data_IF_211574014163
#
_entry.id   IF_211574014163
#
_cell.length_a   1.000
_cell.length_b   1.000
_cell.length_c   1.000
_cell.angle_alpha   90.00
_cell.angle_beta   90.00
_cell.angle_gamma   90.00
#
_symmetry.space_group_name_H-M   'P 1'
#
loop_
_entity.id
_entity.type
_entity.pdbx_description
1 polymer ?
#
# COMPACT_ATOMS: atom_id res chain seq x y z
N UNK A 1 -8.95 -31.66 26.94
CA UNK A 1 -8.10 -30.17 26.20
C UNK A 1 -8.59 -29.33 26.46
N UNK A 2 -7.64 -28.31 27.00
CA UNK A 2 -7.82 -27.31 27.55
C UNK A 2 -8.53 -26.38 26.85
N UNK A 3 -9.74 -25.76 27.33
CA UNK A 3 -10.94 -25.48 26.58
C UNK A 3 -10.55 -23.91 26.98
N UNK A 4 -9.63 -23.40 27.32
CA UNK A 4 -8.60 -22.07 26.85
C UNK A 4 -8.27 -21.82 25.95
N UNK A 5 -7.04 -23.02 25.61
CA UNK A 5 -5.90 -22.77 24.65
C UNK A 5 -6.66 -23.10 23.19
N UNK A 6 -8.13 -23.91 23.45
CA UNK A 6 -8.70 -24.28 22.00
C UNK A 6 -9.33 -23.06 21.48
N UNK A 7 -10.27 -22.03 22.48
CA UNK A 7 -11.15 -20.87 22.10
C UNK A 7 -9.84 -19.61 22.11
N UNK A 8 -8.79 -19.85 22.85
CA UNK A 8 -7.68 -18.79 21.84
C UNK A 8 -7.66 -18.86 20.56
N UNK A 9 -7.60 -20.08 20.57
CA UNK A 9 -6.81 -20.55 19.08
C UNK A 9 -7.70 -20.05 18.06
N UNK A 10 -8.98 -20.33 18.06
CA UNK A 10 -9.98 -20.07 17.31
C UNK A 10 -10.30 -18.16 17.36
N UNK A 11 -9.98 -17.76 18.64
CA UNK A 11 -10.13 -16.58 18.80
C UNK A 11 -8.94 -15.80 17.72
N UNK A 12 -7.42 -16.03 17.51
CA UNK A 12 -6.59 -15.93 17.07
C UNK A 12 -6.67 -16.07 15.63
N UNK A 13 -7.47 -17.53 14.76
CA UNK A 13 -7.50 -17.47 13.33
C UNK A 13 -8.54 -16.73 12.83
N UNK A 14 -10.02 -15.95 13.90
CA UNK A 14 -10.94 -15.46 13.48
C UNK A 14 -9.93 -13.96 13.20
N UNK A 15 -9.15 -13.58 14.21
CA UNK A 15 -8.41 -12.19 13.84
C UNK A 15 -7.15 -12.35 12.60
N UNK A 16 -6.65 -13.90 12.32
CA UNK A 16 -5.82 -13.39 10.83
C UNK A 16 -7.01 -13.45 9.76
N UNK A 17 -8.13 -14.08 9.89
CA UNK A 17 -9.03 -13.61 9.03
C UNK A 17 -9.61 -12.55 8.71
N UNK A 18 -9.80 -11.78 9.69
CA UNK A 18 -10.17 -10.51 9.66
C UNK A 18 -9.29 -9.80 8.57
N UNK A 19 -7.82 -9.82 9.38
CA UNK A 19 -6.46 -8.69 8.76
C UNK A 19 -6.34 -9.30 7.36
N UNK A 20 -6.63 -10.55 7.11
CA UNK A 20 -6.86 -11.14 5.29
C UNK A 20 -7.48 -10.14 4.90
N UNK A 21 -9.07 -10.20 5.16
CA UNK A 21 -10.01 -9.42 4.54
C UNK A 21 -9.55 -7.98 4.78
N UNK A 22 -9.17 -7.39 5.48
CA UNK A 22 -8.49 -6.12 5.42
C UNK A 22 -7.40 -5.53 4.77
N UNK A 23 -6.74 -7.13 4.64
CA UNK A 23 -5.36 -6.33 3.38
C UNK A 23 -5.56 -6.79 1.95
N UNK A 24 -7.33 -7.54 1.96
CA UNK A 24 -7.43 -7.87 0.43
C UNK A 24 -8.37 -5.89 0.16
N UNK A 25 -9.06 -5.98 0.73
CA UNK A 25 -9.39 -4.03 0.91
C UNK A 25 -8.85 -3.35 0.46
N UNK A 26 -7.40 -3.78 0.89
CA UNK A 26 -6.33 -2.62 1.15
C UNK A 26 -5.73 -2.53 -0.93
N UNK A 27 -5.73 -3.94 -0.92
CA UNK A 27 -5.04 -3.96 -1.97
C UNK A 27 -6.41 -3.35 -3.30
N UNK A 28 -7.36 -3.45 -3.21
CA UNK A 28 -8.24 -3.47 -3.84
C UNK A 28 -8.88 -2.09 -3.98
N UNK A 29 -8.51 -0.81 -2.97
CA UNK A 29 -8.42 0.34 -2.80
C UNK A 29 -7.25 0.67 -3.85
N UNK A 30 -6.15 0.47 -3.60
CA UNK A 30 -4.96 0.79 -4.43
C UNK A 30 -5.05 0.37 -5.85
N UNK A 31 -6.03 -0.87 -6.11
CA UNK A 31 -5.87 -0.57 -7.26
C UNK A 31 -7.18 -0.07 -8.22
N UNK A 32 -7.97 0.70 -7.51
CA UNK A 32 -8.99 1.43 -8.01
C UNK A 32 -8.34 3.33 -8.08
N UNK A 33 -7.06 3.57 -7.29
CA UNK A 33 -6.82 4.42 -7.50
C UNK A 33 -6.55 5.09 -8.58
N UNK A 34 -6.97 5.56 -9.81
CA UNK A 34 -6.96 6.73 -10.83
C UNK A 34 -6.94 7.52 -10.45
N UNK A 35 -6.19 8.44 -11.83
CA UNK A 35 -5.89 10.03 -11.90
C UNK A 35 -7.16 10.91 -11.50
N UNK A 36 -8.47 10.37 -11.80
CA UNK A 36 -9.80 11.07 -11.82
C UNK A 36 -10.31 11.15 -10.33
N UNK A 37 -10.02 9.95 -9.43
CA UNK A 37 -10.65 9.54 -8.00
C UNK A 37 -10.18 10.58 -7.30
N UNK A 38 -11.40 11.47 -7.12
CA UNK A 38 -11.32 11.92 -5.41
C UNK A 38 -12.14 11.05 -4.07
N UNK A 39 -10.94 11.10 -3.03
CA UNK A 39 -11.10 10.27 -1.97
C UNK A 39 -10.70 9.15 -1.93
N UNK A 40 -9.43 9.03 -2.38
CA UNK A 40 -9.04 7.42 -2.50
C UNK A 40 -7.95 7.61 -1.17
N UNK A 41 -7.76 8.70 -1.32
CA UNK A 41 -6.62 9.49 -0.12
C UNK A 41 -7.46 8.50 1.76
N UNK A 42 -8.45 8.87 1.94
CA UNK A 42 -9.77 8.58 3.11
C UNK A 42 -9.91 7.74 2.81
N UNK A 43 -10.14 6.78 1.70
CA UNK A 43 -10.67 5.22 2.00
C UNK A 43 -9.22 4.56 2.07
N UNK A 44 -8.15 5.02 1.82
CA UNK A 44 -6.68 3.79 2.05
C UNK A 44 -6.52 4.64 3.56
N UNK A 45 -6.75 5.45 4.09
CA UNK A 45 -6.82 5.90 5.14
C UNK A 45 -7.63 5.07 6.67
N UNK A 46 -8.66 5.03 6.11
CA UNK A 46 -9.51 4.30 7.00
C UNK A 46 -9.22 2.79 6.50
N UNK A 47 -8.69 1.85 6.00
CA UNK A 47 -8.71 0.74 5.77
C UNK A 47 -7.33 0.38 6.45
N UNK A 48 -5.75 1.67 6.46
CA UNK A 48 -4.63 1.23 7.13
C UNK A 48 -5.27 1.45 8.81
N UNK A 49 -5.88 2.09 9.09
CA UNK A 49 -6.68 2.63 10.14
C UNK A 49 -7.30 1.09 10.67
N UNK A 50 -8.44 0.29 10.03
CA UNK A 50 -8.85 -1.08 10.90
C UNK A 50 -7.13 -2.21 10.46
N UNK A 51 -6.50 -2.17 9.83
CA UNK A 51 -5.45 -2.45 9.61
C UNK A 51 -4.79 -3.12 10.85
N UNK A 52 -4.43 -1.67 11.58
CA UNK A 52 -3.76 -1.63 12.32
C UNK A 52 -4.60 -1.60 14.25
N UNK A 53 -5.66 -1.66 14.08
CA UNK A 53 -6.60 -2.57 15.04
C UNK A 53 -6.33 -3.82 14.93
N UNK A 54 -6.65 -4.36 13.87
CA UNK A 54 -6.17 -6.17 13.04
C UNK A 54 -5.48 -6.54 14.09
N UNK A 55 -4.08 -6.01 13.76
CA UNK A 55 -2.66 -6.29 14.05
C UNK A 55 -2.48 -6.04 15.84
N UNK A 56 -3.40 -5.06 15.97
CA UNK A 56 -3.01 -4.72 18.00
C UNK A 56 -4.04 -5.59 18.18
N UNK A 57 -4.84 -6.03 18.04
CA UNK A 57 -5.48 -7.33 18.79
C UNK A 57 -5.12 -8.67 18.18
N UNK A 58 -4.60 -9.10 17.46
CA UNK A 58 -3.49 -10.12 17.50
C UNK A 58 -2.44 -10.44 18.11
N UNK A 59 -1.80 -8.67 18.07
CA UNK A 59 -0.62 -8.89 19.48
C UNK A 59 -0.92 -8.96 20.59
N UNK A 60 -2.24 -8.93 21.25
CA UNK A 60 -2.83 -8.74 21.89
C UNK A 60 -3.15 -9.90 22.60
N UNK A 61 -3.71 -10.80 21.57
CA UNK A 61 -3.81 -12.49 21.60
C UNK A 61 -2.64 -13.20 22.13
N UNK A 62 -1.27 -12.81 21.34
CA UNK A 62 -0.38 -13.44 21.41
C UNK A 62 1.03 -12.98 22.73
N UNK A 63 0.28 -11.89 23.41
CA UNK A 63 0.61 -11.43 24.84
C UNK A 63 -0.21 -12.54 25.75
N UNK A 64 -1.25 -12.81 25.69
CA UNK A 64 -1.99 -13.79 26.34
C UNK A 64 -1.37 -15.42 26.18
N UNK A 65 -1.17 -15.71 25.09
CA UNK A 65 -0.64 -16.83 25.00
C UNK A 65 0.28 -17.22 25.50
N UNK A 66 1.22 -16.18 25.45
CA UNK A 66 2.86 -15.93 26.32
C UNK A 66 3.38 -17.15 25.20
N UNK A 67 4.17 -18.67 26.10
CA UNK A 67 4.79 -19.74 25.35
C UNK A 67 4.28 -20.45 24.53
N UNK A 68 2.88 -20.22 24.52
CA UNK A 68 2.02 -21.23 23.93
C UNK A 68 1.94 -20.44 22.46
N UNK A 69 2.26 -19.82 22.06
CA UNK A 69 2.30 -18.66 20.91
C UNK A 69 3.29 -19.08 19.57
N UNK A 70 4.30 -19.88 20.34
CA UNK A 70 5.36 -20.25 19.15
C UNK A 70 4.50 -21.28 18.44
N UNK A 71 4.39 -22.73 19.18
CA UNK A 71 3.88 -24.01 18.61
C UNK A 71 2.21 -23.15 18.02
N UNK A 72 1.29 -22.00 18.03
CA UNK A 72 0.24 -22.03 17.75
C UNK A 72 0.72 -20.83 16.23
N UNK A 73 1.97 -20.43 16.44
CA UNK A 73 2.60 -19.73 15.26
C UNK A 73 2.98 -20.91 14.02
N UNK A 74 2.89 -22.03 14.25
CA UNK A 74 3.11 -23.48 13.18
C UNK A 74 2.09 -24.14 13.26
N UNK A 75 0.55 -23.44 13.07
CA UNK A 75 -0.54 -24.32 13.15
C UNK A 75 -0.75 -23.94 11.56
N UNK A 76 -0.91 -24.72 10.53
CA UNK A 76 -0.77 -25.00 9.55
C UNK A 76 -1.86 -23.52 9.10
N UNK A 77 -2.86 -23.83 9.36
CA UNK A 77 -4.10 -22.68 8.84
C UNK A 77 -3.60 -21.43 9.30
N UNK A 78 -3.07 -20.96 10.46
CA UNK A 78 -2.39 -19.89 10.86
C UNK A 78 -1.68 -19.41 9.99
N UNK A 79 -0.57 -19.95 9.55
CA UNK A 79 0.86 -20.39 9.02
C UNK A 79 -0.15 -19.96 7.23
N UNK A 80 -1.00 -20.17 6.90
CA UNK A 80 -1.02 -20.18 5.29
C UNK A 80 -2.08 -19.03 5.56
N UNK A 81 -2.93 -18.36 6.14
CA UNK A 81 -3.23 -16.74 6.69
C UNK A 81 -1.92 -16.07 6.61
N UNK A 82 -1.17 -16.39 7.86
CA UNK A 82 -0.18 -15.02 7.45
C UNK A 82 0.93 -15.14 6.35
N UNK A 83 0.85 -16.27 5.45
CA UNK A 83 1.77 -16.35 3.99
C UNK A 83 0.85 -15.59 3.40
N UNK A 84 -0.40 -15.77 3.06
CA UNK A 84 -1.06 -14.92 2.07
C UNK A 84 -1.33 -13.50 2.75
N UNK A 85 -1.61 -13.25 3.91
CA UNK A 85 -1.80 -11.65 4.16
C UNK A 85 0.04 -11.07 3.59
N UNK A 86 0.83 -11.63 3.90
CA UNK A 86 2.29 -11.26 3.44
C UNK A 86 2.36 -10.88 1.81
N UNK A 87 1.66 -12.12 0.71
CA UNK A 87 1.57 -11.65 -0.68
C UNK A 87 0.61 -10.97 -0.98
N UNK A 88 -0.35 -10.38 -0.63
CA UNK A 88 -0.98 -9.01 -0.20
C UNK A 88 -0.30 -7.91 -0.33
N UNK A 89 0.48 -7.71 1.29
CA UNK A 89 0.92 -6.73 1.49
C UNK A 89 2.16 -6.18 0.55
N UNK A 90 2.87 -7.50 -0.22
CA UNK A 90 4.03 -7.61 -1.08
C UNK A 90 3.67 -6.69 -2.19
N UNK A 91 1.78 -7.22 -2.62
CA UNK A 91 1.78 -6.70 -3.99
C UNK A 91 1.23 -5.04 -4.10
N UNK A 92 0.22 -5.12 -2.42
CA UNK A 92 -0.01 -3.75 -2.33
C UNK A 92 1.49 -2.59 -2.40
N UNK A 93 2.54 -3.23 -1.86
CA UNK A 93 3.62 -2.19 -2.41
C UNK A 93 4.39 -2.07 -3.15
N UNK A 94 4.20 -3.14 -4.22
CA UNK A 94 4.44 -3.40 -5.80
C UNK A 94 3.55 -1.96 -6.77
N UNK A 95 2.17 -2.23 -5.88
CA UNK A 95 1.35 -1.71 -6.90
C UNK A 95 1.29 0.00 -6.52
N UNK A 96 1.46 0.38 -5.54
CA UNK A 96 1.83 1.66 -5.00
C UNK A 96 2.85 2.40 -5.60
N UNK A 97 4.43 1.75 -5.66
CA UNK A 97 5.35 1.82 -6.14
C UNK A 97 4.96 2.37 -7.80
N UNK A 98 4.69 1.54 -8.44
CA UNK A 98 4.37 1.14 -9.57
C UNK A 98 3.45 2.65 -10.31
N UNK A 99 2.96 3.17 -9.00
CA UNK A 99 1.55 4.16 -9.39
C UNK A 99 2.47 5.12 -9.08
N UNK A 100 3.36 5.63 -8.28
CA UNK A 100 4.25 6.73 -8.13
C UNK A 100 5.21 6.94 -8.90
N UNK A 101 5.60 5.45 -9.57
CA UNK A 101 6.64 6.29 -10.83
C UNK A 101 6.60 6.88 -12.01
N UNK A 102 4.93 6.08 -12.27
CA UNK A 102 3.81 6.86 -13.38
C UNK A 102 3.54 8.33 -13.13
N UNK A 103 3.30 8.78 -12.16
CA UNK A 103 2.74 10.07 -11.41
C UNK A 103 3.85 11.01 -11.59
N UNK A 104 5.36 10.26 -11.16
CA UNK A 104 7.13 11.15 -11.24
C UNK A 104 7.13 11.00 -12.72
N UNK A 105 6.52 10.51 -13.96
CA UNK A 105 7.08 10.51 -15.10
C UNK A 105 6.39 11.07 -15.73
N UNK A 106 5.02 11.61 -15.22
CA UNK A 106 3.96 12.77 -15.59
C UNK A 106 4.16 13.85 -15.10
N UNK A 107 4.77 14.46 -14.28
CA UNK A 107 5.17 15.57 -13.79
C UNK A 107 6.86 15.68 -14.67
N UNK A 108 7.50 15.01 -15.39
CA UNK A 108 8.36 15.14 -15.98
C UNK A 108 8.57 15.29 -17.11
N UNK A 109 7.58 14.90 -17.79
CA UNK A 109 6.90 15.03 -19.28
C UNK A 109 5.87 16.38 -19.33
N UNK A 110 5.21 17.03 -18.04
CA UNK A 110 4.45 18.28 -17.66
C UNK A 110 5.56 19.08 -17.48
N UNK A 111 7.05 18.94 -16.94
CA UNK A 111 7.69 20.15 -17.04
C UNK A 111 8.73 20.34 -18.08
N UNK A 112 9.08 19.42 -19.47
CA UNK A 112 9.48 18.94 -20.25
C UNK A 112 8.51 19.98 -21.12
N UNK A 113 7.39 19.56 -21.21
CA UNK A 113 5.96 20.78 -21.97
C UNK A 113 6.40 21.97 -22.02
N UNK A 114 5.85 22.12 -20.61
CA UNK A 114 5.98 23.57 -20.37
C UNK A 114 7.34 24.46 -20.49
N UNK A 115 8.64 23.91 -20.10
CA UNK A 115 9.61 23.90 -21.25
C UNK A 115 9.59 24.60 -22.48
N UNK A 116 9.39 23.67 -23.26
CA UNK A 116 8.85 23.36 -24.68
C UNK A 116 7.74 24.79 -25.23
N UNK A 117 6.82 24.65 -24.35
CA UNK A 117 5.78 25.91 -24.75
C UNK A 117 6.23 27.31 -24.03
N UNK A 118 6.96 27.70 -23.40
CA UNK A 118 7.89 28.85 -23.14
C UNK A 118 9.11 29.11 -24.39
N UNK A 119 9.57 28.45 -24.71
CA UNK A 119 10.65 28.32 -25.59
C UNK A 119 9.95 28.62 -27.06
N UNK A 120 8.71 28.39 -27.47
CA UNK A 120 7.92 28.66 -28.18
C UNK A 120 7.58 29.81 -28.38
N UNK A 121 6.51 30.17 -26.89
CA UNK A 121 6.43 31.97 -26.49
C UNK A 121 7.08 32.83 -27.06
N UNK A 122 8.37 32.55 -26.90
CA UNK A 122 9.09 33.37 -26.40
C UNK A 122 9.69 33.82 -25.06
N UNK A 123 9.04 33.32 -24.39
CA UNK A 123 9.30 34.07 -22.72
C UNK A 123 10.68 33.04 -22.40
N UNK A 124 11.60 32.53 -22.94
CA UNK A 124 12.78 31.60 -22.62
C UNK A 124 13.87 32.74 -22.24
N UNK A 125 14.45 32.55 -20.83
CA UNK A 125 15.33 33.23 -20.05
C UNK A 125 16.88 33.06 -21.39
N UNK A 126 17.45 33.73 -21.37
CA UNK A 126 18.60 33.97 -22.32
C UNK A 126 19.37 32.53 -21.94
N UNK A 127 20.15 31.73 -22.69
CA UNK A 127 20.52 30.46 -22.57
C UNK A 127 19.59 28.92 -22.32
N UNK A 128 18.06 29.64 -22.77
CA UNK A 128 17.22 27.72 -22.72
C UNK A 128 16.69 27.91 -24.53
N UNK A 129 16.88 28.83 -24.97
CA UNK A 129 16.38 29.09 -26.62
C UNK A 129 17.45 27.81 -27.58
N UNK A 130 16.94 26.74 -27.76
CA UNK A 130 17.95 25.89 -28.54
C UNK A 130 17.50 26.23 -30.23
N UNK A 131 16.53 26.95 -30.55
CA UNK A 131 15.79 27.52 -32.19
C UNK A 131 16.16 28.70 -32.44
N UNK A 132 16.99 29.56 -31.76
CA UNK A 132 17.19 30.73 -32.10
C UNK A 132 19.14 30.79 -32.21
N UNK A 133 19.67 29.91 -31.98
CA UNK A 133 21.33 29.78 -32.45
C UNK A 133 21.72 29.85 -34.00
N UNK A 134 20.99 30.31 -35.13
CA UNK A 134 21.32 30.26 -36.46
C UNK A 134 21.08 31.46 -36.73
N UNK A 135 22.36 32.27 -36.07
CA UNK A 135 23.07 33.59 -37.01
C UNK A 135 24.03 34.17 -35.84
N UNK A 136 25.16 33.87 -35.74
CA UNK A 136 26.12 35.10 -36.09
C UNK A 136 27.95 34.11 -36.38
#
# INVERSE_FOLDING_TARGET
>A
MDSFAFEVREELKAAFMYLMDVSCRQLMVIESISEDEENWEDMLLEVLEEKDKAISFIEEIFSRLGDAAFSIKQDPEIRELMLFIKGQEERSRQLLREKADRIGEKIKALKQNEKARRAYDGEGREGESWFFDRRR
#
